data_IF_251115403426
#
_entry.id   IF_251115403426
#
_cell.length_a   1.000
_cell.length_b   1.000
_cell.length_c   1.000
_cell.angle_alpha   90.00
_cell.angle_beta   90.00
_cell.angle_gamma   90.00
#
_symmetry.space_group_name_H-M   'P 1'
#
loop_
_entity.id
_entity.type
_entity.pdbx_description
1 polymer ?
#
# COMPACT_ATOMS: atom_id res chain seq x y z
N UNK A 1 0.51 1.51 17.04
CA UNK A 1 -0.26 1.38 15.65
C UNK A 1 -0.35 -0.18 15.28
N UNK A 2 -1.27 -0.92 14.92
CA UNK A 2 -2.01 -2.11 14.73
C UNK A 2 -2.19 -1.82 13.34
N UNK A 3 -1.59 -3.43 12.65
CA UNK A 3 -1.86 -3.61 11.40
C UNK A 3 -3.19 -2.79 10.63
N UNK A 4 -4.12 -3.55 11.49
CA UNK A 4 -5.81 -2.92 10.61
C UNK A 4 -5.66 -1.15 10.64
N UNK A 5 -4.82 -0.27 11.54
CA UNK A 5 -4.39 0.84 11.76
C UNK A 5 -3.66 1.34 10.87
N UNK A 6 -2.92 1.30 10.69
CA UNK A 6 -1.67 1.20 9.75
C UNK A 6 -2.48 1.10 7.49
N UNK A 7 -3.32 0.22 7.59
CA UNK A 7 -4.48 -0.23 6.39
C UNK A 7 -4.82 1.06 6.21
N UNK A 8 -5.91 1.12 7.52
CA UNK A 8 -6.68 1.85 7.36
C UNK A 8 -5.92 3.58 6.72
N UNK A 9 -5.02 3.83 7.58
CA UNK A 9 -4.17 5.23 7.66
C UNK A 9 -3.85 5.00 5.89
N UNK A 10 -3.23 4.20 5.47
CA UNK A 10 -2.77 4.01 3.61
C UNK A 10 -4.26 4.32 3.16
N UNK A 11 -4.90 3.69 3.03
CA UNK A 11 -7.16 3.69 2.77
C UNK A 11 -6.87 5.30 2.34
N UNK A 12 -6.95 5.62 3.41
CA UNK A 12 -7.50 6.78 3.82
C UNK A 12 -6.62 7.84 2.84
N UNK A 13 -5.06 7.91 3.06
CA UNK A 13 -4.13 9.12 2.03
C UNK A 13 -4.45 8.60 0.50
N UNK A 14 -4.63 7.24 0.10
CA UNK A 14 -5.25 7.30 -1.58
C UNK A 14 -6.24 7.24 -1.90
N UNK A 15 -7.19 7.21 -0.67
CA UNK A 15 -8.51 7.99 -1.05
C UNK A 15 -8.65 9.54 -1.58
N UNK A 16 -7.89 9.76 -0.61
CA UNK A 16 -7.71 11.65 -0.60
C UNK A 16 -6.61 12.07 -2.10
N UNK A 17 -5.99 10.82 -2.25
CA UNK A 17 -5.12 11.09 -4.08
C UNK A 17 -5.85 10.60 -4.94
N UNK A 18 -6.98 9.82 -4.57
CA UNK A 18 -8.14 9.49 -5.86
C UNK A 18 -8.80 10.52 -6.10
N UNK A 19 -9.81 11.48 -4.80
CA UNK A 19 -10.04 12.60 -5.11
C UNK A 19 -9.26 13.48 -5.32
N UNK A 20 -7.90 13.97 -5.19
CA UNK A 20 -6.87 14.87 -5.81
C UNK A 20 -6.80 15.13 -7.20
N UNK A 21 -6.69 13.90 -7.80
CA UNK A 21 -6.62 13.49 -9.13
C UNK A 21 -7.93 13.51 -9.93
N UNK A 22 -9.27 13.17 -9.25
CA UNK A 22 -10.35 13.62 -9.92
C UNK A 22 -10.81 14.22 -10.37
N UNK A 23 -10.53 15.56 -9.60
CA UNK A 23 -10.62 16.71 -9.86
C UNK A 23 -10.50 17.63 -10.71
N UNK A 24 -9.54 16.84 -11.62
CA UNK A 24 -8.83 17.81 -13.17
C UNK A 24 -9.77 17.87 -13.91
N UNK A 25 -9.71 18.89 -14.67
CA UNK A 25 -10.44 19.55 -15.82
C UNK A 25 -10.02 19.34 -16.71
N UNK A 26 -10.67 18.01 -18.09
CA UNK A 26 -9.81 17.41 -18.94
C UNK A 26 -8.68 16.58 -18.63
N UNK A 27 -9.04 15.76 -17.77
CA UNK A 27 -7.62 14.98 -17.60
C UNK A 27 -6.60 14.27 -18.83
N UNK A 28 -5.23 14.39 -19.10
CA UNK A 28 -4.59 13.72 -20.22
C UNK A 28 -4.59 12.67 -19.58
N UNK A 29 -4.37 11.52 -21.10
CA UNK A 29 -4.48 10.13 -21.05
C UNK A 29 -3.63 9.20 -19.85
N UNK A 30 -2.13 10.20 -19.94
CA UNK A 30 -1.27 10.14 -18.34
C UNK A 30 -2.04 10.10 -17.47
N UNK A 31 -2.84 11.24 -16.93
CA UNK A 31 -3.25 10.81 -15.68
C UNK A 31 -4.41 10.55 -15.33
N UNK A 32 -5.03 9.79 -16.65
CA UNK A 32 -6.30 8.62 -16.55
C UNK A 32 -5.37 7.74 -16.00
N UNK A 33 -4.65 7.03 -16.76
CA UNK A 33 -3.52 5.84 -16.82
C UNK A 33 -3.64 6.21 -14.95
N UNK A 34 -2.57 7.19 -14.15
CA UNK A 34 -2.55 6.96 -13.06
C UNK A 34 -3.67 6.73 -12.15
N UNK A 35 -4.62 7.81 -12.43
CA UNK A 35 -6.08 7.63 -11.96
C UNK A 35 -6.40 5.94 -11.53
N UNK A 36 -6.23 5.04 -12.83
CA UNK A 36 -6.79 4.05 -12.57
C UNK A 36 -5.94 3.13 -11.78
N UNK A 37 -4.60 3.29 -12.17
CA UNK A 37 -3.37 3.23 -11.27
C UNK A 37 -3.58 2.49 -9.66
N UNK A 38 -3.80 4.05 -9.32
CA UNK A 38 -4.25 4.53 -8.04
C UNK A 38 -5.51 4.29 -7.82
N UNK A 39 -6.70 4.01 -8.22
CA UNK A 39 -7.61 3.32 -7.96
C UNK A 39 -7.87 1.81 -7.59
N UNK A 40 -7.47 1.27 -8.79
CA UNK A 40 -7.34 -0.39 -8.38
C UNK A 40 -5.97 -0.59 -7.26
N UNK A 41 -5.29 -0.12 -6.78
CA UNK A 41 -4.40 -0.51 -5.95
C UNK A 41 -5.18 -0.05 -4.88
N UNK A 42 -6.00 1.05 -4.51
CA UNK A 42 -7.09 0.91 -3.46
C UNK A 42 -7.78 0.03 -3.00
N UNK A 43 -8.48 -0.27 -4.50
CA UNK A 43 -9.52 -1.70 -4.49
C UNK A 43 -8.90 -2.66 -3.80
N UNK A 44 -7.40 -3.04 -4.35
CA UNK A 44 -6.83 -4.36 -4.10
C UNK A 44 -6.59 -3.93 -1.64
N UNK A 45 -5.92 -2.95 -1.50
CA UNK A 45 -5.67 -2.77 -0.25
C UNK A 45 -7.03 -2.97 0.78
N UNK A 46 -7.79 -2.14 0.26
CA UNK A 46 -9.27 -2.46 0.86
C UNK A 46 -9.49 -3.75 0.89
N UNK A 47 -9.58 -4.52 0.12
CA UNK A 47 -9.52 -6.17 -0.05
C UNK A 47 -9.00 -7.04 0.62
N UNK A 48 -7.77 -6.44 0.67
CA UNK A 48 -6.62 -7.22 1.95
C UNK A 48 -6.81 -6.40 3.29
N UNK A 49 -7.88 -5.55 3.62
CA UNK A 49 -7.95 -5.00 5.04
C UNK A 49 -9.05 -6.02 5.51
N UNK A 50 -9.96 -6.19 4.53
CA UNK A 50 -11.52 -6.67 5.02
C UNK A 50 -11.04 -8.34 5.29
N UNK A 51 -10.01 -8.66 4.56
CA UNK A 51 -9.57 -10.33 4.38
C UNK A 51 -8.61 -10.63 5.16
N UNK A 52 -8.22 -9.46 5.81
CA UNK A 52 -6.72 -10.25 6.42
C UNK A 52 -6.16 -9.35 7.36
N UNK A 53 -6.54 -7.99 7.86
CA UNK A 53 -6.14 -6.63 8.68
C UNK A 53 -7.07 -6.87 9.48
N UNK A 54 -8.27 -6.78 9.43
CA UNK A 54 -9.43 -7.15 10.51
C UNK A 54 -9.72 -8.40 11.26
N UNK A 55 -10.03 -7.97 12.41
CA UNK A 55 -10.41 -9.24 13.17
C UNK A 55 -11.86 -9.65 12.88
N UNK A 56 -12.22 -10.68 12.21
CA UNK A 56 -13.24 -10.88 11.93
C UNK A 56 -14.16 -11.65 13.28
N UNK A 57 -13.92 -11.90 14.31
CA UNK A 57 -14.53 -11.63 15.57
C UNK A 57 -15.55 -10.42 16.14
N UNK A 58 -15.08 -9.28 15.43
CA UNK A 58 -15.82 -7.90 14.90
C UNK A 58 -16.59 -7.64 13.85
N UNK A 59 -17.65 -7.01 13.74
CA UNK A 59 -18.54 -7.29 12.43
C UNK A 59 -17.84 -6.34 11.42
N UNK A 60 -16.51 -5.50 11.54
CA UNK A 60 -15.86 -5.39 10.90
C UNK A 60 -15.35 -5.80 9.28
N UNK A 61 -15.34 -7.53 8.81
CA UNK A 61 -14.78 -7.74 8.03
C UNK A 61 -16.19 -7.32 6.85
N UNK A 62 -17.16 -7.65 7.29
CA UNK A 62 -18.69 -7.82 6.77
C UNK A 62 -18.97 -6.44 6.03
N UNK A 63 -18.85 -5.67 6.80
CA UNK A 63 -19.24 -3.94 7.11
C UNK A 63 -17.88 -3.41 5.73
N UNK A 64 -16.49 -3.83 6.27
CA UNK A 64 -15.96 -3.60 5.44
C UNK A 64 -15.76 -4.21 3.88
N UNK A 65 -16.47 -5.05 3.62
CA UNK A 65 -16.56 -6.05 2.18
C UNK A 65 -18.07 -5.36 1.53
N UNK A 66 -18.83 -5.11 2.54
CA UNK A 66 -19.91 -4.11 1.48
C UNK A 66 -19.53 -2.86 1.25
N UNK A 67 -19.27 -1.92 2.06
CA UNK A 67 -18.41 -0.97 1.70
C UNK A 67 -17.33 -0.75 0.55
N UNK A 68 -16.67 -2.06 0.69
CA UNK A 68 -15.68 -1.88 -0.28
C UNK A 68 -16.41 -2.19 -1.46
N UNK A 69 -17.44 -2.90 -1.76
CA UNK A 69 -18.11 -2.97 -2.89
C UNK A 69 -19.10 -1.99 -3.71
N UNK A 70 -19.70 -1.41 -2.72
CA UNK A 70 -20.11 -0.03 -2.63
C UNK A 70 -19.46 0.50 -3.41
N UNK A 71 -18.30 0.96 -3.28
CA UNK A 71 -17.04 2.29 -3.53
C UNK A 71 -16.63 1.53 -4.77
N UNK A 72 -16.58 0.00 -5.39
CA UNK A 72 -15.69 0.08 -7.09
C UNK A 72 -16.69 -0.85 -7.51
N UNK A 73 -17.69 -0.75 -7.46
CA UNK A 73 -18.96 -1.73 -8.12
C UNK A 73 -20.46 -0.34 -7.57
N UNK A 74 -20.63 0.44 -9.04
CA UNK A 74 -21.98 1.07 -8.97
C UNK A 74 -23.10 0.27 -10.19
N UNK A 75 -22.55 -0.55 -10.20
CA UNK A 75 -23.52 -1.37 -11.12
C UNK A 75 -25.08 -1.90 -10.27
N UNK A 76 -24.88 -1.99 -8.83
CA UNK A 76 -26.20 -2.36 -8.31
C UNK A 76 -27.01 -0.75 -8.50
N UNK A 77 -26.79 0.33 -7.89
CA UNK A 77 -26.73 1.94 -8.41
C UNK A 77 -27.29 1.88 -9.42
N UNK A 78 -26.27 1.73 -10.71
CA UNK A 78 -27.25 2.18 -12.01
C UNK A 78 -28.62 0.87 -12.20
N UNK A 79 -28.63 -0.24 -11.71
CA UNK A 79 -29.62 -1.13 -11.90
C UNK A 79 -30.95 -0.49 -11.25
N UNK A 80 -30.85 -0.17 -10.05
CA UNK A 80 -31.50 0.70 -9.01
C UNK A 80 -32.16 2.04 -9.71
N UNK A 81 -31.85 2.41 -10.25
CA UNK A 81 -31.29 3.90 -10.97
C UNK A 81 -32.62 3.76 -12.58
N UNK A 82 -31.89 2.44 -13.23
CA UNK A 82 -32.71 2.15 -14.34
C UNK A 82 -34.01 1.64 -14.12
N UNK A 83 -34.37 1.02 -12.81
CA UNK A 83 -35.21 0.58 -12.70
C UNK A 83 -36.50 1.56 -11.66
N UNK A 84 -36.17 2.83 -11.53
CA UNK A 84 -36.48 3.95 -10.98
C UNK A 84 -36.95 4.93 -11.85
N UNK A 85 -36.65 5.13 -12.80
CA UNK A 85 -36.83 5.46 -14.42
C UNK A 85 -37.68 4.70 -15.40
N UNK A 86 -38.44 3.72 -15.23
CA UNK A 86 -39.46 3.01 -15.73
C UNK A 86 -39.46 1.46 -15.66
N UNK A 87 -38.43 0.71 -14.78
CA UNK A 87 -38.27 -0.26 -15.02
C UNK A 87 -39.53 -1.46 -14.49
N UNK A 88 -39.89 -2.55 -15.14
CA UNK A 88 -41.18 -3.96 -15.23
C UNK A 88 -40.96 -5.09 -13.75
N UNK A 89 -41.57 -5.35 -14.05
CA UNK A 89 -41.70 -6.54 -12.52
C UNK A 89 -40.47 -7.43 -12.62
N UNK A 90 -39.78 -7.72 -13.79
CA UNK A 90 -38.60 -8.46 -13.66
C UNK A 90 -37.77 -7.39 -13.60
N UNK A 91 -37.48 -6.68 -13.59
CA UNK A 91 -36.37 -5.99 -13.63
C UNK A 91 -36.68 -5.55 -11.31
N UNK A 92 -37.47 -5.21 -10.98
CA UNK A 92 -38.23 -5.12 -10.04
C UNK A 92 -37.53 -5.80 -8.61
N UNK A 93 -37.84 -7.62 -9.34
CA UNK A 93 -37.13 -8.78 -8.56
C UNK A 93 -35.85 -8.75 -8.56
N UNK A 94 -35.07 -8.76 -9.97
CA UNK A 94 -33.47 -8.84 -10.21
C UNK A 94 -32.94 -7.63 -9.26
N UNK A 95 -33.53 -6.43 -9.09
CA UNK A 95 -33.10 -5.63 -8.18
C UNK A 95 -33.13 -5.88 -6.91
N UNK A 96 -34.32 -6.20 -6.08
CA UNK A 96 -34.27 -6.69 -5.00
C UNK A 96 -33.54 -8.21 -4.53
N UNK A 97 -33.13 -8.82 -5.48
CA UNK A 97 -32.72 -10.10 -5.32
C UNK A 97 -30.73 -9.64 -5.59
N UNK A 98 -30.53 -8.88 -6.26
CA UNK A 98 -29.23 -8.49 -6.53
C UNK A 98 -28.93 -7.53 -5.22
N UNK A 99 -29.70 -6.62 -5.10
CA UNK A 99 -29.61 -5.29 -3.69
C UNK A 99 -29.36 -7.03 -2.33
N UNK A 100 -30.38 -7.79 -2.12
CA UNK A 100 -29.85 -8.45 -0.89
C UNK A 100 -28.53 -9.92 -1.16
N UNK A 101 -28.09 -9.70 -2.01
CA UNK A 101 -27.27 -10.84 -2.72
C UNK A 101 -25.71 -10.09 -2.37
N UNK A 102 -25.78 -8.50 -2.26
CA UNK A 102 -24.53 -7.91 -2.22
C UNK A 102 -25.01 -7.14 -0.71
N UNK A 103 -25.96 -7.98 0.34
CA UNK A 103 -26.11 -7.54 1.64
C UNK A 103 -26.45 -6.07 1.89
N UNK A 104 -27.76 -5.22 1.16
CA UNK A 104 -28.24 -4.48 1.00
C UNK A 104 -29.72 -4.58 1.28
N UNK A 105 -30.00 -5.31 2.14
CA UNK A 105 -31.28 -5.51 2.71
C UNK A 105 -31.80 -5.07 3.05
N UNK A 106 -31.71 -4.15 3.53
CA UNK A 106 -33.00 -2.52 4.27
C UNK A 106 -33.09 -1.76 2.79
N UNK A 107 -32.50 -1.57 1.78
CA UNK A 107 -32.69 -0.81 0.53
C UNK A 107 -33.52 -1.97 -0.24
N UNK A 108 -33.25 -3.52 -0.23
CA UNK A 108 -34.01 -3.97 -0.60
C UNK A 108 -35.66 -4.53 -0.28
N UNK A 109 -35.37 -4.16 1.23
CA UNK A 109 -36.81 -3.91 2.16
C UNK A 109 -37.69 -2.82 1.72
N UNK A 110 -37.00 -0.88 1.67
CA UNK A 110 -37.29 -0.40 1.38
C UNK A 110 -38.01 -0.11 -0.30
N UNK A 111 -37.53 -0.68 -1.20
CA UNK A 111 -37.91 -0.99 -2.61
C UNK A 111 -39.07 -1.67 -2.49
N UNK A 112 -39.12 -3.00 -1.88
CA UNK A 112 -40.64 -4.28 -1.37
C UNK A 112 -41.57 -3.33 -0.94
N UNK A 113 -41.12 -2.37 0.25
CA UNK A 113 -42.48 -2.01 1.07
C UNK A 113 -42.75 -1.14 0.15
N UNK A 114 -42.09 -0.29 -0.75
CA UNK A 114 -42.83 0.70 -1.87
C UNK A 114 -43.85 0.21 -2.41
N UNK A 115 -42.88 -0.72 -3.38
CA UNK A 115 -44.11 -1.20 -4.36
C UNK A 115 -45.34 -2.21 -3.34
N UNK A 116 -45.17 -3.03 -2.53
CA UNK A 116 -46.31 -2.87 -1.84
C UNK A 116 -47.56 -1.99 -1.45
N UNK A 117 -47.17 -0.60 -1.09
CA UNK A 117 -47.49 0.56 -0.84
C UNK A 117 -48.34 0.95 -2.44
N UNK A 118 -47.83 0.60 -3.78
CA UNK A 118 -48.29 1.03 -4.75
C UNK A 118 -49.41 0.32 -5.31
N UNK A 119 -49.21 -1.46 -4.76
CA UNK A 119 -49.94 -2.48 -5.03
C UNK A 119 -50.99 -1.71 -4.66
N UNK A 120 -51.21 -1.44 -3.24
CA UNK A 120 -52.48 -1.40 -2.18
C UNK A 120 -53.22 -0.04 -2.89
N UNK A 121 -52.30 0.92 -3.32
CA UNK A 121 -53.06 1.69 -3.98
C UNK A 121 -53.90 2.01 -4.77
N UNK A 122 -53.25 1.11 -5.81
CA UNK A 122 -54.00 0.59 -6.81
C UNK A 122 -55.05 -0.38 -6.53
N UNK A 123 -54.78 -1.35 -5.83
CA UNK A 123 -56.07 -2.22 -5.45
C UNK A 123 -56.88 -1.81 -5.02
N UNK A 124 -56.96 -0.32 -3.94
CA UNK A 124 -57.70 0.40 -2.80
C UNK A 124 -58.45 0.92 -4.97
N UNK A 125 -57.54 1.38 -6.05
CA UNK A 125 -58.60 2.00 -7.22
C UNK A 125 -59.66 0.44 -8.09
N UNK A 126 -58.64 -0.66 -8.09
CA UNK A 126 -58.85 -1.59 -8.66
C UNK A 126 -60.40 -2.58 -8.36
N UNK A 127 -60.51 -2.67 -6.86
CA UNK A 127 -61.35 -3.45 -6.16
C UNK A 127 -62.76 -2.60 -6.61
N UNK A 128 -62.53 -1.54 -7.02
CA UNK A 128 -63.87 -1.03 -7.77
C UNK A 128 -64.39 -1.47 -8.26
N UNK A 129 -63.29 -2.32 -9.23
CA UNK A 129 -63.71 -3.02 -10.65
C UNK A 129 -63.79 -4.78 -10.93
N UNK A 130 -63.06 -5.13 -9.76
CA UNK A 130 -62.89 -6.70 -9.26
C UNK A 130 -62.24 -7.87 -9.45
N UNK A 131 -60.97 -6.70 -9.90
CA UNK A 131 -59.34 -7.72 -10.43
C UNK A 131 -58.49 -7.78 -9.24
N UNK A 132 -58.33 -8.72 -8.36
CA UNK A 132 -58.23 -9.07 -7.29
C UNK A 132 -57.02 -10.44 -7.57
N UNK A 133 -55.93 -10.09 -8.27
CA UNK A 133 -55.02 -11.37 -8.37
C UNK A 133 -53.84 -10.67 -8.03
N UNK A 134 -52.78 -11.83 -7.49
CA UNK A 134 -51.38 -11.77 -6.97
C UNK A 134 -50.55 -10.87 -5.91
N UNK A 135 -50.95 -10.41 -5.10
CA UNK A 135 -49.72 -9.73 -4.32
C UNK A 135 -49.42 -10.85 -3.56
N UNK A 136 -49.41 -12.13 -3.15
CA UNK A 136 -48.60 -13.04 -2.26
C UNK A 136 -47.67 -13.04 -2.27
N UNK A 137 -46.71 -13.00 -3.26
CA UNK A 137 -45.30 -13.15 -3.79
C UNK A 137 -44.60 -11.99 -3.01
N UNK A 138 -45.20 -10.82 -3.21
CA UNK A 138 -44.43 -9.77 -2.22
C UNK A 138 -44.49 -9.72 -1.07
N UNK A 139 -45.81 -9.76 -0.60
CA UNK A 139 -45.42 -9.94 1.19
C UNK A 139 -44.31 -11.37 1.87
N UNK A 140 -44.54 -12.64 1.12
CA UNK A 140 -43.62 -13.69 1.59
C UNK A 140 -41.95 -12.79 1.45
N UNK A 141 -41.45 -12.06 0.42
CA UNK A 141 -40.48 -11.18 0.06
C UNK A 141 -40.37 -10.40 1.15
N UNK A 142 -41.37 -9.61 1.17
CA UNK A 142 -41.15 -8.51 2.77
C UNK A 142 -40.99 -9.09 4.05
N UNK A 143 -41.64 -10.48 4.37
CA UNK A 143 -41.37 -10.83 5.48
C UNK A 143 -40.19 -11.63 5.94
N UNK A 144 -39.49 -12.37 4.60
CA UNK A 144 -37.99 -12.84 4.60
C UNK A 144 -37.14 -11.61 4.86
N UNK A 145 -37.47 -10.78 4.28
CA UNK A 145 -36.36 -9.30 4.38
C UNK A 145 -36.41 -9.04 5.99
N UNK A 146 -37.64 -9.09 6.41
CA UNK A 146 -37.66 -7.84 7.50
C UNK A 146 -37.67 -8.87 9.09
N UNK A 147 -37.79 -10.11 8.82
CA UNK A 147 -37.37 -11.23 10.15
C UNK A 147 -35.76 -11.77 9.94
N UNK A 148 -34.79 -10.91 9.30
CA UNK A 148 -33.83 -11.36 9.03
C UNK A 148 -33.01 -10.48 10.33
N UNK A 149 -31.89 -11.62 10.71
CA UNK A 149 -31.54 -11.12 12.34
C UNK A 149 -30.27 -10.14 11.99
N UNK A 150 -29.89 -9.12 12.86
CA UNK A 150 -29.10 -8.12 12.32
C UNK A 150 -27.96 -8.71 11.75
N UNK A 151 -27.42 -8.54 11.06
CA UNK A 151 -25.67 -8.66 10.18
C UNK A 151 -24.32 -8.74 11.50
N UNK A 152 -24.48 -8.77 12.29
CA UNK A 152 -23.88 -9.15 13.31
C UNK A 152 -22.82 -10.21 13.20
N UNK A 153 -21.51 -10.15 14.15
CA UNK A 153 -20.74 -11.40 14.56
C UNK A 153 -21.15 -11.92 15.55
N UNK A 154 -22.25 -11.90 16.37
CA UNK A 154 -22.79 -12.65 17.45
C UNK A 154 -24.30 -12.97 17.07
N UNK A 155 -24.73 -12.58 16.52
CA UNK A 155 -26.01 -13.05 15.79
C UNK A 155 -25.42 -14.06 14.46
N UNK A 156 -24.59 -14.31 14.46
CA UNK A 156 -23.93 -15.57 13.28
C UNK A 156 -23.12 -16.59 14.34
N UNK A 157 -22.38 -16.03 15.13
CA UNK A 157 -22.50 -17.14 16.45
C UNK A 157 -23.19 -17.53 16.87
N UNK A 158 -24.17 -16.62 17.57
CA UNK A 158 -25.38 -17.52 18.43
C UNK A 158 -26.07 -18.06 17.19
N UNK A 159 -26.04 -18.47 16.38
CA UNK A 159 -27.38 -18.98 15.03
C UNK A 159 -28.40 -18.61 14.58
N UNK A 160 -28.46 -17.66 15.14
CA UNK A 160 -29.80 -16.90 14.58
C UNK A 160 -29.91 -16.82 12.98
N UNK A 161 -28.61 -16.36 12.49
CA UNK A 161 -28.13 -16.12 11.33
C UNK A 161 -28.87 -17.34 10.50
N UNK A 162 -27.94 -18.37 10.82
CA UNK A 162 -28.42 -19.85 10.19
C UNK A 162 -29.59 -20.16 10.15
N UNK A 163 -30.66 -19.84 11.15
CA UNK A 163 -32.00 -20.56 11.78
C UNK A 163 -32.73 -19.52 10.38
N UNK A 164 -32.52 -18.57 10.51
CA UNK A 164 -33.11 -17.76 9.62
C UNK A 164 -32.62 -18.27 8.41
N UNK A 165 -31.24 -18.49 7.43
CA UNK A 165 -31.34 -18.74 6.24
C UNK A 165 -32.03 -20.75 5.76
N UNK A 166 -32.08 -21.06 7.11
CA UNK A 166 -33.05 -22.31 6.87
C UNK A 166 -34.31 -22.12 7.05
N UNK A 167 -34.79 -21.35 7.57
CA UNK A 167 -36.55 -20.47 7.54
C UNK A 167 -36.61 -20.08 6.18
N UNK A 168 -35.89 -19.61 5.17
CA UNK A 168 -35.62 -18.98 3.68
C UNK A 168 -35.82 -20.53 2.99
N UNK A 169 -35.07 -21.40 3.24
CA UNK A 169 -34.78 -22.40 2.26
C UNK A 169 -36.35 -23.33 2.67
N UNK A 170 -37.00 -23.21 4.08
CA UNK A 170 -38.20 -24.41 4.53
C UNK A 170 -39.51 -23.77 3.57
N UNK A 171 -39.29 -22.43 3.19
CA UNK A 171 -40.23 -21.43 2.64
C UNK A 171 -40.08 -21.77 1.23
N UNK A 172 -38.82 -21.64 0.85
CA UNK A 172 -38.79 -22.11 -0.90
C UNK A 172 -39.11 -23.48 -1.00
N UNK A 173 -38.85 -24.83 -0.44
CA UNK A 173 -39.68 -25.84 -0.42
C UNK A 173 -41.31 -25.65 -0.38
N UNK A 174 -41.31 -25.29 0.56
CA UNK A 174 -43.26 -25.26 1.07
C UNK A 174 -43.87 -24.54 0.07
N UNK A 175 -43.23 -23.86 -0.50
CA UNK A 175 -43.87 -23.28 -2.09
C UNK A 175 -44.01 -24.01 -3.44
N UNK A 176 -43.05 -25.47 -3.20
CA UNK A 176 -43.25 -26.11 -4.35
C UNK A 176 -41.99 -25.45 -5.73
N UNK A 177 -41.57 -23.80 -5.38
CA UNK A 177 -40.80 -23.50 -6.47
C UNK A 177 -39.29 -23.57 -6.08
N UNK A 178 -38.73 -23.81 -7.23
CA UNK A 178 -37.35 -24.42 -7.29
C UNK A 178 -36.40 -22.83 -7.13
N UNK A 179 -34.97 -22.96 -6.62
CA UNK A 179 -34.40 -21.94 -6.53
C UNK A 179 -33.61 -21.38 -8.12
N UNK A 180 -34.15 -20.20 -8.18
CA UNK A 180 -34.19 -19.42 -9.54
C UNK A 180 -34.86 -19.49 -11.14
N UNK A 181 -36.17 -20.38 -10.68
CA UNK A 181 -36.93 -20.58 -11.65
C UNK A 181 -37.85 -19.78 -11.74
N UNK A 182 -38.37 -18.89 -10.49
CA UNK A 182 -39.51 -17.96 -10.23
C UNK A 182 -38.45 -16.82 -9.74
N UNK A 183 -39.30 -15.61 -9.39
CA UNK A 183 -38.69 -14.20 -8.80
C UNK A 183 -38.26 -14.33 -7.46
N UNK A 184 -39.51 -14.89 -7.19
CA UNK A 184 -39.50 -15.33 -5.36
C UNK A 184 -38.49 -16.69 -5.09
N UNK A 185 -38.54 -17.57 -5.44
CA UNK A 185 -37.77 -18.65 -5.27
C UNK A 185 -36.06 -18.50 -5.68
N UNK A 186 -35.61 -16.82 -6.34
CA UNK A 186 -34.90 -16.13 -6.54
C UNK A 186 -34.24 -15.89 -5.17
N UNK A 187 -34.55 -15.01 -5.04
CA UNK A 187 -34.93 -14.21 -3.84
C UNK A 187 -34.27 -15.03 -2.08
N UNK A 188 -35.46 -15.84 -2.20
CA UNK A 188 -35.19 -16.90 -1.19
C UNK A 188 -34.19 -17.88 -1.42
N UNK A 189 -33.48 -18.10 -2.26
CA UNK A 189 -32.46 -18.85 -2.35
C UNK A 189 -31.44 -18.24 -2.19
N UNK A 190 -31.36 -17.00 -2.86
CA UNK A 190 -30.25 -16.43 -2.15
C UNK A 190 -30.13 -15.90 -0.66
N UNK A 191 -31.18 -16.05 -0.17
CA UNK A 191 -31.39 -15.29 1.44
C UNK A 191 -30.89 -16.62 2.12
N UNK A 192 -31.36 -18.01 1.74
CA UNK A 192 -31.06 -19.15 2.18
C UNK A 192 -29.38 -19.29 1.59
N UNK A 193 -28.64 -18.45 1.01
CA UNK A 193 -27.33 -18.87 0.42
C UNK A 193 -26.89 -19.75 -0.71
N UNK A 194 -28.06 -20.39 -1.05
CA UNK A 194 -27.66 -21.21 -2.37
C UNK A 194 -26.80 -20.61 -3.50
N UNK A 195 -25.81 -21.31 -3.68
CA UNK A 195 -24.94 -21.10 -5.04
C UNK A 195 -25.66 -21.07 -5.97
N UNK A 196 -26.32 -21.37 -6.37
CA UNK A 196 -27.06 -21.24 -7.78
C UNK A 196 -27.62 -19.92 -8.32
N UNK A 197 -28.32 -19.86 -7.14
CA UNK A 197 -29.55 -18.44 -6.74
C UNK A 197 -28.03 -16.89 -6.56
N UNK A 198 -27.63 -17.23 -5.41
CA UNK A 198 -26.09 -16.05 -5.89
C UNK A 198 -25.62 -15.84 -7.22
N UNK A 199 -25.19 -16.96 -7.79
CA UNK A 199 -24.72 -16.83 -9.36
C UNK A 199 -25.72 -16.21 -10.46
N UNK A 200 -26.71 -16.63 -10.01
CA UNK A 200 -28.06 -16.04 -11.16
C UNK A 200 -28.37 -14.79 -11.06
N UNK A 201 -27.99 -13.79 -9.24
CA UNK A 201 -28.66 -12.37 -9.06
C UNK A 201 -27.29 -11.62 -9.18
N UNK A 202 -26.14 -12.47 -9.05
CA UNK A 202 -24.80 -11.58 -9.57
C UNK A 202 -24.28 -11.14 -10.56
N UNK A 203 -23.26 -10.35 -11.10
CA UNK A 203 -22.88 -9.58 -12.45
C UNK A 203 -21.89 -9.22 -12.48
N UNK A 204 -21.06 -9.27 -11.37
CA UNK A 204 -19.50 -9.70 -11.69
C UNK A 204 -19.49 -10.49 -10.63
N UNK A 205 -17.69 -10.64 -10.67
CA UNK A 205 -17.10 -11.72 -9.53
C UNK A 205 -17.12 -11.35 -8.62
N UNK A 206 -16.95 -9.55 -8.55
CA UNK A 206 -16.65 -9.20 -6.64
C UNK A 206 -18.39 -9.53 -6.39
N UNK A 207 -19.09 -8.84 -7.07
CA UNK A 207 -20.54 -9.17 -6.54
C UNK A 207 -20.89 -10.83 -5.85
N UNK A 208 -20.22 -11.62 -6.45
CA UNK A 208 -20.44 -13.09 -6.29
C UNK A 208 -19.67 -13.15 -5.47
N UNK A 209 -18.53 -12.90 -5.20
CA UNK A 209 -17.22 -13.03 -3.90
C UNK A 209 -18.29 -12.50 -2.59
N UNK A 210 -18.39 -11.24 -2.69
CA UNK A 210 -19.33 -10.57 -1.25
C UNK A 210 -20.38 -11.42 -0.80
N UNK A 211 -21.41 -11.84 -1.72
CA UNK A 211 -22.58 -12.66 -1.49
C UNK A 211 -22.13 -13.80 -1.13
N UNK A 212 -21.34 -14.94 -1.84
CA UNK A 212 -20.73 -15.84 -1.42
C UNK A 212 -20.02 -15.82 0.39
N UNK A 213 -19.64 -14.66 0.41
CA UNK A 213 -18.46 -14.28 1.56
C UNK A 213 -19.97 -14.38 2.76
N UNK A 214 -21.37 -13.36 2.58
CA UNK A 214 -21.80 -13.46 3.15
C UNK A 214 -23.08 -14.12 3.63
N UNK A 215 -23.39 -15.18 2.78
CA UNK A 215 -24.20 -16.23 3.03
C UNK A 215 -24.00 -17.26 2.74
N UNK A 216 -22.51 -17.91 2.54
CA UNK A 216 -21.73 -19.25 2.45
C UNK A 216 -21.94 -19.88 4.09
N UNK A 217 -23.14 -20.46 4.44
CA UNK A 217 -22.86 -21.13 5.81
C UNK A 217 -21.57 -22.17 6.13
N UNK A 218 -21.00 -21.53 7.25
CA UNK A 218 -20.04 -22.28 7.75
C UNK A 218 -19.64 -21.27 9.10
N UNK A 219 -19.73 -22.21 10.07
CA UNK A 219 -18.79 -22.32 11.23
C UNK A 219 -17.80 -21.46 11.48
N UNK A 220 -17.47 -20.44 12.60
CA UNK A 220 -16.14 -19.75 13.04
C UNK A 220 -15.48 -19.59 12.16
N UNK A 221 -14.77 -20.71 11.38
CA UNK A 221 -13.33 -20.20 10.57
C UNK A 221 -13.08 -18.96 9.11
N UNK A 222 -12.86 -18.04 9.98
CA UNK A 222 -12.21 -17.01 8.58
C UNK A 222 -11.98 -17.08 7.18
N UNK A 223 -11.31 -18.61 7.30
CA UNK A 223 -10.60 -19.01 6.20
C UNK A 223 -11.28 -19.93 5.38
N UNK A 224 -12.02 -20.73 6.00
CA UNK A 224 -13.27 -21.70 5.64
C UNK A 224 -14.11 -20.68 4.43
N UNK A 225 -14.89 -19.74 4.97
CA UNK A 225 -15.22 -19.03 4.45
C UNK A 225 -15.46 -18.38 3.24
N UNK A 226 -13.51 -17.63 3.24
CA UNK A 226 -12.89 -16.83 2.28
C UNK A 226 -13.45 -18.20 0.95
N UNK A 227 -12.49 -18.99 1.37
CA UNK A 227 -12.60 -20.68 0.94
C UNK A 227 -13.38 -20.86 -0.49
N UNK A 228 -14.76 -21.10 0.41
CA UNK A 228 -15.99 -21.15 -0.04
C UNK A 228 -16.57 -19.87 -0.85
N UNK A 229 -16.37 -18.28 -0.78
CA UNK A 229 -16.65 -18.01 -1.49
C UNK A 229 -15.93 -17.51 -2.67
N UNK A 230 -14.51 -17.76 -2.53
CA UNK A 230 -13.80 -18.22 -3.99
C UNK A 230 -14.07 -19.44 -4.67
N UNK A 231 -14.58 -20.65 -4.17
CA UNK A 231 -15.22 -21.31 -4.95
C UNK A 231 -16.56 -20.85 -5.66
N UNK A 232 -17.34 -20.70 -5.07
CA UNK A 232 -19.13 -19.94 -5.53
C UNK A 232 -18.26 -18.66 -6.73
N UNK A 233 -17.42 -17.89 -6.08
CA UNK A 233 -17.08 -16.74 -7.20
C UNK A 233 -15.97 -17.66 -8.40
N UNK A 234 -15.68 -18.30 -8.68
CA UNK A 234 -14.93 -19.16 -9.84
C UNK A 234 -15.71 -19.07 -11.06
N UNK A 235 -17.37 -18.81 -10.77
CA UNK A 235 -18.29 -19.06 -12.50
C UNK A 235 -18.15 -17.46 -12.73
N UNK A 236 -17.22 -16.75 -12.16
CA UNK A 236 -17.10 -15.20 -12.91
C UNK A 236 -15.73 -15.30 -12.88
N UNK A 237 -15.05 -14.32 -13.54
CA UNK A 237 -13.50 -14.12 -13.95
C UNK A 237 -13.48 -12.46 -13.25
N UNK A 238 -12.45 -12.46 -12.50
CA UNK A 238 -12.16 -11.08 -11.25
C UNK A 238 -11.46 -10.07 -12.49
N UNK A 239 -11.95 -8.22 -12.08
CA UNK A 239 -11.26 -7.69 -12.79
C UNK A 239 -10.00 -7.92 -12.53
N UNK A 240 -9.16 -8.13 -11.44
CA UNK A 240 -7.88 -8.47 -11.42
C UNK A 240 -7.49 -9.48 -10.73
N UNK A 241 -6.27 -10.08 -11.23
CA UNK A 241 -5.56 -10.70 -10.76
C UNK A 241 -5.03 -10.97 -9.27
N UNK A 242 -4.46 -10.14 -8.90
CA UNK A 242 -4.58 -9.88 -7.30
C UNK A 242 -5.68 -10.80 -6.43
N UNK A 243 -6.21 -10.06 -6.98
CA UNK A 243 -7.94 -10.28 -5.87
C UNK A 243 -8.45 -11.26 -6.06
N UNK A 244 -7.98 -12.48 -7.28
CA UNK A 244 -7.90 -13.57 -7.04
C UNK A 244 -6.75 -14.54 -5.94
N UNK A 245 -6.15 -14.11 -5.87
CA UNK A 245 -5.09 -14.89 -5.22
C UNK A 245 -5.15 -14.29 -4.30
N UNK A 246 -5.47 -13.06 -3.48
CA UNK A 246 -5.93 -12.72 -2.30
C UNK A 246 -7.40 -13.57 -1.97
N UNK A 247 -8.57 -14.21 -2.61
CA UNK A 247 -9.72 -14.05 -2.49
C UNK A 247 -9.22 -16.28 -1.87
N UNK A 248 -7.73 -16.92 -2.87
CA UNK A 248 -7.13 -18.46 -2.96
C UNK A 248 -6.59 -18.04 -1.31
N UNK A 249 -6.37 -17.23 -0.90
CA UNK A 249 -5.46 -17.33 0.40
C UNK A 249 -4.00 -17.44 -0.22
N UNK A 250 -3.59 -16.75 -0.92
CA UNK A 250 -2.43 -16.56 -1.76
C UNK A 250 -1.84 -15.13 -1.72
N UNK A 251 -1.34 -14.35 -0.69
CA UNK A 251 -0.80 -13.10 -0.70
C UNK A 251 0.46 -13.07 -1.05
N UNK A 252 1.38 -13.90 -1.26
CA UNK A 252 2.67 -13.99 -1.98
C UNK A 252 2.11 -13.42 -3.08
N UNK A 253 1.78 -14.30 -4.42
CA UNK A 253 0.98 -14.30 -5.33
C UNK A 253 0.75 -12.94 -5.56
N UNK A 254 -0.20 -12.50 -4.68
CA UNK A 254 -1.22 -11.15 -4.86
C UNK A 254 0.31 -9.36 -5.07
N UNK A 255 0.87 -10.01 -4.03
CA UNK A 255 1.78 -8.80 -3.87
C UNK A 255 2.99 -9.08 -5.48
N UNK A 256 3.47 -10.54 -5.78
CA UNK A 256 4.03 -10.15 -7.12
C UNK A 256 3.12 -9.82 -8.36
N UNK A 257 2.19 -10.19 -8.12
CA UNK A 257 1.32 -9.25 -9.56
C UNK A 257 0.97 -7.59 -9.55
N UNK A 258 1.54 -7.00 -8.14
CA UNK A 258 1.13 -6.05 -8.23
C UNK A 258 2.63 -5.03 -8.42
N UNK A 259 3.62 -5.99 -8.99
CA UNK A 259 4.75 -5.40 -8.70
C UNK A 259 4.81 -5.00 -10.75
N UNK A 260 5.23 -3.69 -10.67
CA UNK A 260 5.36 -3.07 -11.63
C UNK A 260 6.83 -2.45 -11.79
N UNK A 261 7.83 -2.52 -13.05
CA UNK A 261 9.04 -1.84 -12.90
C UNK A 261 9.13 -0.54 -12.77
N UNK A 262 9.38 0.16 -11.44
CA UNK A 262 9.25 1.79 -11.30
C UNK A 262 8.35 2.12 -10.48
N UNK A 263 7.34 1.05 -10.01
CA UNK A 263 5.84 1.56 -9.71
C UNK A 263 6.22 0.05 -8.32
N UNK A 264 6.72 0.27 -7.65
CA UNK A 264 6.76 -0.84 -6.27
C UNK A 264 5.58 -0.34 -5.12
N UNK A 265 5.02 0.64 -5.49
CA UNK A 265 4.66 1.20 -3.88
C UNK A 265 3.88 -0.09 -3.43
N UNK A 266 2.47 -0.42 -4.12
CA UNK A 266 1.75 -1.25 -3.64
C UNK A 266 2.15 -2.24 -3.25
N UNK A 267 3.09 -3.21 -3.92
CA UNK A 267 3.69 -4.09 -3.39
C UNK A 267 4.50 -4.28 -2.27
N UNK A 268 5.14 -3.08 -2.41
CA UNK A 268 6.73 -2.85 -1.31
C UNK A 268 5.40 -2.81 0.44
N UNK A 269 4.73 -1.83 0.45
CA UNK A 269 3.62 -1.50 1.45
C UNK A 269 2.50 -2.76 1.72
N UNK A 270 2.08 -3.65 0.80
CA UNK A 270 1.07 -4.75 1.02
C UNK A 270 2.56 -5.59 1.91
N UNK A 271 3.60 -5.48 1.33
CA UNK A 271 4.79 -6.95 1.36
C UNK A 271 4.95 -6.92 3.16
N UNK A 272 4.87 -5.45 3.59
CA UNK A 272 5.53 -4.94 4.88
C UNK A 272 4.39 -4.95 5.58
N UNK A 273 2.96 -4.94 5.22
CA UNK A 273 1.24 -5.65 6.08
C UNK A 273 1.58 -6.93 6.41
N UNK A 274 1.46 -7.76 5.50
CA UNK A 274 1.22 -8.86 5.55
C UNK A 274 2.28 -9.55 6.05
N UNK A 275 3.48 -9.19 6.25
CA UNK A 275 4.86 -9.60 7.27
C UNK A 275 4.05 -9.04 8.48
N UNK A 276 3.65 -7.69 8.76
CA UNK A 276 3.95 -7.58 10.60
C UNK A 276 2.54 -8.44 10.89
N UNK A 277 0.93 -8.72 9.56
CA UNK A 277 0.58 -9.77 10.02
C UNK A 277 0.56 -11.07 10.25
N UNK A 278 2.26 -11.43 9.99
CA UNK A 278 2.56 -12.98 9.96
C UNK A 278 2.10 -13.47 9.22
N UNK A 279 1.24 -13.56 7.93
CA UNK A 279 0.71 -13.82 6.94
C UNK A 279 1.41 -13.81 5.50
N UNK A 280 3.04 -13.84 5.94
CA UNK A 280 4.03 -13.85 4.16
C UNK A 280 4.83 -15.04 5.61
N UNK A 281 4.82 -15.93 5.14
CA UNK A 281 6.00 -17.19 5.50
C UNK A 281 7.30 -16.39 5.27
N UNK A 282 8.17 -17.24 5.86
CA UNK A 282 9.38 -16.86 5.24
C UNK A 282 9.64 -17.37 4.01
N UNK A 283 8.53 -17.46 2.69
CA UNK A 283 9.24 -17.81 1.48
C UNK A 283 10.11 -17.37 0.71
N UNK A 284 11.50 -18.13 0.60
CA UNK A 284 12.38 -17.62 0.36
C UNK A 284 11.97 -17.49 -1.33
N UNK A 285 12.87 -16.41 -1.64
CA UNK A 285 12.74 -16.03 -3.26
C UNK A 285 13.65 -17.04 -4.05
N UNK A 286 13.10 -18.05 -5.06
CA UNK A 286 14.35 -18.74 -5.46
C UNK A 286 15.26 -17.75 -6.20
N UNK A 287 16.48 -18.29 -6.22
CA UNK A 287 17.46 -17.91 -6.65
C UNK A 287 18.67 -16.73 -5.96
N UNK A 288 19.52 -17.22 -4.71
CA UNK A 288 20.54 -16.73 -4.47
C UNK A 288 20.71 -15.72 -3.39
N UNK A 289 19.46 -15.29 -2.87
CA UNK A 289 19.61 -14.37 -1.37
C UNK A 289 18.44 -14.82 -0.42
N UNK A 290 18.89 -14.97 0.52
CA UNK A 290 17.69 -15.16 1.76
C UNK A 290 16.91 -13.83 2.02
N UNK A 291 16.44 -13.56 1.27
CA UNK A 291 15.40 -12.29 0.89
C UNK A 291 14.14 -12.79 1.52
N UNK A 292 13.87 -12.26 2.42
CA UNK A 292 12.05 -12.00 2.51
C UNK A 292 11.21 -11.66 1.53
N UNK A 293 10.15 -11.35 1.23
CA UNK A 293 9.35 -11.19 0.34
C UNK A 293 9.51 -9.55 -0.09
N UNK A 294 9.27 -9.15 1.47
CA UNK A 294 9.15 -7.90 2.24
C UNK A 294 10.33 -7.21 1.90
N UNK A 295 11.47 -7.66 2.17
CA UNK A 295 12.60 -6.66 1.92
C UNK A 295 13.14 -6.49 0.25
N UNK A 296 12.39 -7.68 -0.35
CA UNK A 296 12.82 -7.82 -1.84
C UNK A 296 11.84 -6.04 -2.06
N UNK A 297 10.50 -6.22 -1.57
CA UNK A 297 9.91 -4.89 -2.77
C UNK A 297 10.03 -3.71 -1.66
N UNK A 298 10.37 -3.81 -0.56
CA UNK A 298 10.61 -2.88 0.24
C UNK A 298 11.86 -1.92 -0.31
N UNK A 299 12.75 -2.36 -0.95
CA UNK A 299 14.04 -1.99 -1.22
C UNK A 299 14.33 -1.63 -2.48
N UNK A 300 13.15 -2.49 -3.51
CA UNK A 300 12.97 -2.37 -4.81
C UNK A 300 12.30 -1.03 -4.78
N UNK A 301 11.51 -0.72 -4.49
CA UNK A 301 10.58 0.80 -3.98
C UNK A 301 11.35 1.47 -3.49
N UNK A 302 12.38 1.72 -2.33
CA UNK A 302 13.12 2.35 -1.99
C UNK A 302 14.39 3.03 -3.51
N UNK A 303 14.40 2.10 -3.70
CA UNK A 303 15.80 2.19 -5.25
C UNK A 303 14.56 3.06 -6.18
N UNK A 304 13.66 2.52 -6.44
CA UNK A 304 12.47 3.73 -7.66
C UNK A 304 12.48 4.75 -6.89
N UNK A 305 12.42 5.39 -5.51
CA UNK A 305 12.62 6.63 -4.94
C UNK A 305 14.18 7.47 -5.30
N UNK A 306 14.69 6.75 -5.36
CA UNK A 306 16.43 7.37 -5.22
C UNK A 306 16.51 8.06 -6.83
N UNK A 307 15.61 7.57 -7.74
CA UNK A 307 15.41 8.64 -9.20
C UNK A 307 14.55 9.61 -9.03
N UNK A 308 13.64 9.82 -7.92
CA UNK A 308 12.95 11.07 -7.86
C UNK A 308 14.03 12.16 -6.75
N UNK A 309 13.82 13.34 -7.21
CA UNK A 309 14.35 14.21 -7.07
C UNK A 309 13.56 14.96 -5.35
N UNK A 310 14.70 14.77 -4.66
CA UNK A 310 14.21 15.15 -2.60
C UNK A 310 13.46 14.12 -2.37
N UNK A 311 13.33 12.50 -2.81
CA UNK A 311 12.91 11.53 -1.98
C UNK A 311 14.37 10.81 -1.12
N UNK A 312 15.25 11.06 -1.48
CA UNK A 312 16.36 10.32 -0.91
C UNK A 312 16.37 10.29 0.87
N UNK A 313 16.03 11.15 1.44
CA UNK A 313 15.72 11.04 2.64
C UNK A 313 14.52 9.80 3.07
N UNK A 314 13.60 9.44 2.37
CA UNK A 314 12.82 8.37 2.58
C UNK A 314 12.95 7.25 2.08
N UNK A 315 13.65 7.16 0.90
CA UNK A 315 14.47 6.15 0.37
C UNK A 315 15.17 5.23 1.28
N UNK A 316 16.21 6.02 1.25
CA UNK A 316 17.08 5.92 3.40
C UNK A 316 16.31 4.80 4.18
N UNK A 317 15.35 6.31 4.74
CA UNK A 317 14.33 5.47 5.57
C UNK A 317 13.55 3.88 5.05
N UNK A 318 12.75 3.77 4.48
CA UNK A 318 12.77 2.31 3.64
C UNK A 318 14.15 1.31 3.70
N UNK A 319 15.12 2.09 3.47
CA UNK A 319 16.26 0.76 3.55
C UNK A 319 16.36 0.26 4.79
N UNK A 320 16.72 1.40 5.75
CA UNK A 320 17.16 1.04 7.07
C UNK A 320 15.94 0.35 7.91
N UNK A 321 14.26 0.28 7.08
CA UNK A 321 14.06 -0.46 7.65
C UNK A 321 13.84 -2.43 7.02
N UNK A 322 14.86 -2.50 6.13
CA UNK A 322 14.91 -4.00 5.96
C UNK A 322 16.48 -3.96 6.63
N UNK A 323 17.21 -4.05 7.68
CA UNK A 323 18.14 -4.31 8.08
C UNK A 323 19.17 -4.27 7.67
N UNK A 324 20.34 -5.07 7.84
CA UNK A 324 22.13 -5.12 7.81
C UNK A 324 21.92 -5.01 5.67
N UNK A 325 20.98 -5.77 5.16
CA UNK A 325 20.78 -5.77 3.71
C UNK A 325 20.29 -3.79 2.73
N UNK A 326 19.23 -3.07 3.74
CA UNK A 326 19.35 -2.30 3.26
C UNK A 326 20.49 -1.09 3.93
N UNK A 327 20.97 -1.20 4.67
CA UNK A 327 21.97 -0.38 5.18
C UNK A 327 23.28 -0.72 3.77
N UNK A 328 23.68 -2.18 3.31
CA UNK A 328 24.24 -1.88 2.40
C UNK A 328 24.22 -1.35 1.05
N UNK A 329 22.73 -1.63 0.57
CA UNK A 329 22.63 -0.73 -0.06
C UNK A 329 22.74 0.51 -0.23
N UNK A 330 22.36 1.05 1.25
CA UNK A 330 22.15 2.69 1.46
C UNK A 330 23.66 3.07 1.26
N UNK A 331 24.33 1.97 1.41
CA UNK A 331 25.80 1.98 1.66
C UNK A 331 26.81 2.18 0.22
N UNK A 332 26.18 2.07 -0.74
CA UNK A 332 26.48 2.17 -2.06
C UNK A 332 25.90 3.21 -2.81
N UNK A 333 24.18 3.54 -2.45
CA UNK A 333 23.97 4.63 -3.08
C UNK A 333 24.75 6.30 -2.76
N UNK A 334 24.76 6.24 -1.26
CA UNK A 334 25.63 7.33 -0.47
C UNK A 334 27.23 7.76 -1.17
N UNK A 335 27.65 6.24 -1.68
CA UNK A 335 29.03 6.45 -2.35
C UNK A 335 28.66 6.95 -3.64
N UNK A 336 27.62 6.97 -4.38
CA UNK A 336 27.77 7.44 -5.91
C UNK A 336 26.89 8.83 -6.08
N UNK A 337 26.16 9.33 -4.79
CA UNK A 337 25.65 10.42 -4.76
C UNK A 337 26.81 12.06 -5.01
N UNK A 338 26.65 12.36 -6.19
CA UNK A 338 27.22 13.90 -6.83
C UNK A 338 27.30 14.41 -5.98
N UNK A 339 27.96 15.83 -5.57
CA UNK A 339 28.54 16.55 -4.85
C UNK A 339 29.00 17.60 -5.72
N UNK A 340 28.44 18.63 -6.32
CA UNK A 340 28.87 20.24 -6.62
C UNK A 340 29.82 20.45 -5.86
N UNK A 341 29.59 20.61 -4.64
CA UNK A 341 30.38 21.69 -3.41
C UNK A 341 30.42 20.82 -2.09
N UNK A 342 31.18 21.24 -1.54
CA UNK A 342 31.38 20.66 0.02
C UNK A 342 29.93 21.28 1.13
N UNK A 343 30.23 22.77 0.57
CA UNK A 343 29.17 23.51 0.74
C UNK A 343 27.53 23.08 0.59
N UNK A 344 27.03 21.84 -0.64
CA UNK A 344 25.98 21.62 -1.01
C UNK A 344 25.30 20.93 0.40
N UNK A 345 23.98 21.13 0.47
CA UNK A 345 23.10 20.95 1.37
C UNK A 345 23.16 18.79 1.26
N UNK A 346 23.14 18.55 0.16
CA UNK A 346 23.23 16.94 -0.12
C UNK A 346 24.67 16.10 0.74
N UNK A 347 25.28 17.01 0.87
CA UNK A 347 26.35 16.52 1.86
C UNK A 347 26.49 16.46 3.09
N UNK A 348 25.86 17.22 3.89
CA UNK A 348 25.13 17.34 5.23
C UNK A 348 24.16 16.02 5.29
N UNK A 349 22.99 15.79 4.44
CA UNK A 349 22.14 14.87 4.73
C UNK A 349 22.92 13.52 4.13
N UNK A 350 23.70 13.39 3.32
CA UNK A 350 25.07 12.18 3.11
C UNK A 350 25.67 11.80 4.79
N UNK A 351 26.01 12.84 5.10
CA UNK A 351 26.70 12.46 6.74
C UNK A 351 25.13 12.57 7.67
N UNK A 352 24.42 12.75 7.96
CA UNK A 352 23.13 12.35 8.70
C UNK A 352 23.11 10.74 8.42
N UNK A 353 22.77 10.60 6.97
CA UNK A 353 22.29 9.57 6.76
C UNK A 353 23.61 7.99 7.17
N UNK A 354 24.30 8.53 6.88
CA UNK A 354 25.95 7.94 7.08
C UNK A 354 25.99 7.68 8.72
N UNK A 355 25.48 8.64 9.67
CA UNK A 355 25.61 8.23 10.85
C UNK A 355 24.52 7.05 11.34
N UNK A 356 23.38 7.46 10.49
CA UNK A 356 22.04 6.29 10.81
C UNK A 356 22.71 4.99 10.98
N UNK A 357 23.30 4.53 9.33
CA UNK A 357 23.33 3.22 8.89
C UNK A 357 24.75 3.16 9.63
N UNK A 358 25.36 3.59 10.45
CA UNK A 358 26.89 3.22 10.99
C UNK A 358 27.57 2.97 9.51
N UNK A 359 27.87 3.35 9.11
CA UNK A 359 28.38 2.61 7.62
C UNK A 359 29.51 3.66 7.59
N UNK A 360 30.77 3.01 7.00
CA UNK A 360 31.92 4.02 6.93
C UNK A 360 32.10 4.58 5.44
N UNK A 361 32.22 5.95 5.67
CA UNK A 361 32.16 6.89 4.08
C UNK A 361 33.48 6.98 3.62
N UNK A 362 34.50 6.06 3.82
CA UNK A 362 35.83 6.20 3.41
C UNK A 362 36.18 6.45 2.15
N UNK A 363 35.56 5.72 1.48
CA UNK A 363 35.57 5.66 -0.73
C UNK A 363 35.35 7.05 -0.59
N UNK A 364 34.06 7.72 0.38
CA UNK A 364 33.42 9.01 0.01
C UNK A 364 34.17 10.14 0.22
N UNK A 365 34.93 9.92 1.32
CA UNK A 365 35.64 11.13 1.45
C UNK A 365 36.79 11.42 1.04
N UNK A 366 37.24 10.08 0.49
CA UNK A 366 38.21 9.70 -0.70
C UNK A 366 38.06 10.34 -2.21
N UNK A 367 37.27 10.13 -2.29
CA UNK A 367 36.37 11.03 -3.90
C UNK A 367 36.59 12.40 -3.58
N UNK A 368 35.96 12.98 -2.91
CA UNK A 368 35.95 14.57 -2.45
C UNK A 368 37.11 14.98 -2.23
N UNK A 369 37.76 14.11 -1.06
CA UNK A 369 39.90 14.91 -1.50
C UNK A 369 39.99 15.05 -2.74
N UNK A 370 40.20 14.19 -4.19
CA UNK A 370 40.46 14.23 -5.07
C UNK A 370 40.15 14.81 -6.03
N UNK A 371 38.60 15.42 -6.08
CA UNK A 371 37.95 16.13 -6.89
C UNK A 371 38.69 17.61 -6.56
N UNK A 372 39.40 18.09 -6.25
CA UNK A 372 40.11 19.18 -5.82
C UNK A 372 38.95 20.25 -5.20
N UNK A 373 37.59 19.83 -4.65
CA UNK A 373 36.66 20.82 -4.74
C UNK A 373 36.33 21.22 -3.33
N UNK A 374 37.61 21.03 -2.33
CA UNK A 374 37.26 21.83 -0.88
C UNK A 374 38.12 23.14 -0.73
N UNK A 375 37.34 23.71 -0.34
CA UNK A 375 37.94 25.08 0.87
C UNK A 375 38.39 24.35 2.25
N UNK A 376 39.44 25.70 2.52
CA UNK A 376 40.00 25.45 4.14
C UNK A 376 38.84 25.06 4.69
N UNK A 377 37.32 25.72 4.95
CA UNK A 377 36.54 25.15 5.96
C UNK A 377 35.53 24.06 5.59
N UNK A 378 35.70 23.30 4.03
CA UNK A 378 35.27 22.46 3.95
C UNK A 378 36.10 21.10 4.37
N UNK A 379 37.19 21.10 4.70
CA UNK A 379 38.42 20.44 5.09
C UNK A 379 38.58 20.38 6.41
N UNK A 380 37.76 21.12 7.09
CA UNK A 380 37.38 20.69 8.85
C UNK A 380 36.70 19.98 9.26
N UNK A 381 35.59 20.36 8.37
CA UNK A 381 33.88 19.23 8.30
C UNK A 381 34.74 17.77 7.89
N UNK A 382 35.74 17.71 6.88
CA UNK A 382 35.98 16.37 6.27
C UNK A 382 35.95 15.63 7.61
N UNK A 383 37.17 16.09 8.39
CA UNK A 383 38.21 15.44 9.37
C UNK A 383 37.27 15.59 10.86
N UNK A 384 36.18 16.22 11.04
CA UNK A 384 35.64 16.20 12.09
C UNK A 384 34.34 15.17 11.42
N UNK A 385 34.09 14.44 10.63
CA UNK A 385 33.45 13.49 9.69
C UNK A 385 34.28 11.98 9.68
N UNK A 386 35.78 11.83 9.67
CA UNK A 386 36.70 10.88 9.31
C UNK A 386 37.00 10.65 11.04
N UNK A 387 37.10 11.59 11.90
CA UNK A 387 38.34 11.52 13.23
C UNK A 387 36.80 11.45 13.87
N UNK A 388 36.11 9.76 13.80
CA UNK A 388 35.06 9.20 15.17
C UNK A 388 36.10 9.08 16.24
N UNK A 389 35.80 9.03 17.48
CA UNK A 389 36.79 9.18 18.38
C UNK A 389 36.96 7.17 18.55
N UNK A 390 36.53 6.48 18.33
CA UNK A 390 36.89 5.37 17.62
C UNK A 390 37.92 4.47 16.68
N UNK A 391 38.53 5.64 16.12
CA UNK A 391 39.86 5.45 15.16
C UNK A 391 41.42 5.81 15.99
N UNK A 392 42.20 4.22 15.84
CA UNK A 392 43.23 4.52 16.34
C UNK A 392 44.16 6.11 16.16
N UNK A 393 44.78 5.94 16.78
CA UNK A 393 45.61 7.39 16.31
C UNK A 393 46.65 7.22 14.79
N UNK A 394 47.15 5.39 14.83
CA UNK A 394 47.69 5.26 13.66
C UNK A 394 47.05 5.73 12.29
N UNK A 395 45.44 5.55 12.49
CA UNK A 395 45.11 5.89 10.97
C UNK A 395 44.64 7.21 11.07
N UNK A 396 44.10 8.05 11.88
CA UNK A 396 44.41 9.42 11.85
C UNK A 396 45.64 10.19 11.56
N UNK A 397 46.73 9.32 12.31
CA UNK A 397 48.49 9.76 11.31
C UNK A 397 48.12 9.75 9.98
N UNK A 398 48.06 7.84 9.23
CA UNK A 398 48.06 8.16 8.20
C UNK A 398 47.53 8.81 6.76
N UNK A 399 46.09 9.56 7.61
CA UNK A 399 44.98 10.19 7.11
C UNK A 399 45.80 11.66 7.34
N UNK A 400 46.26 12.36 7.94
CA UNK A 400 46.95 13.88 8.31
C UNK A 400 48.50 13.55 7.20
N UNK A 401 49.14 12.75 7.02
CA UNK A 401 50.12 12.54 6.22
C UNK A 401 49.72 12.26 4.59
N UNK A 402 48.77 11.51 4.23
CA UNK A 402 48.24 11.59 3.30
C UNK A 402 47.49 13.28 2.45
N UNK A 403 47.11 13.50 3.78
CA UNK A 403 46.44 15.01 3.45
C UNK A 403 47.46 16.17 2.98
N UNK A 404 48.76 15.71 3.95
CA UNK A 404 49.90 16.53 4.24
C UNK A 404 50.20 16.88 2.44
N UNK A 405 50.72 15.45 2.14
CA UNK A 405 51.02 14.96 0.84
C UNK A 405 50.01 15.86 -0.22
N UNK A 406 49.56 15.65 -0.36
CA UNK A 406 48.87 16.18 -1.20
C UNK A 406 48.13 17.63 -1.25
N UNK A 407 48.20 18.57 -0.21
CA UNK A 407 48.07 20.20 0.07
C UNK A 407 50.03 20.57 -0.42
N UNK A 408 50.72 19.54 -0.38
CA UNK A 408 52.10 20.12 -1.15
C UNK A 408 51.82 20.02 -2.42
N UNK A 409 51.28 19.13 -2.74
CA UNK A 409 51.38 18.88 -4.50
C UNK A 409 50.53 19.83 -5.43
N UNK A 410 49.55 20.49 -4.91
CA UNK A 410 49.39 20.80 -5.40
C UNK A 410 49.61 22.91 -4.95
N UNK A 411 50.59 22.80 -3.99
CA UNK A 411 51.05 24.69 -3.57
C UNK A 411 50.79 25.04 -2.50
N UNK A 412 49.64 24.34 -1.71
CA UNK A 412 48.97 24.85 -0.63
C UNK A 412 49.92 24.79 0.33
N UNK A 413 51.18 25.12 1.09
CA UNK A 413 52.12 24.86 1.49
C UNK A 413 51.95 25.18 3.12
N UNK A 414 50.92 26.23 3.33
CA UNK A 414 50.25 26.27 4.83
C UNK A 414 49.49 25.02 5.48
N UNK A 415 48.44 24.83 4.30
CA UNK A 415 47.63 23.33 4.46
C UNK A 415 48.65 22.08 5.04
N UNK A 416 49.51 22.03 3.96
CA UNK A 416 50.62 20.87 4.42
C UNK A 416 51.30 21.04 5.66
N UNK A 417 52.09 22.01 5.89
CA UNK A 417 52.06 22.22 7.62
C UNK A 417 51.55 22.08 8.34
N UNK A 418 50.60 22.54 8.58
CA UNK A 418 49.59 21.95 9.41
C UNK A 418 48.77 20.96 9.56
N UNK A 419 48.57 20.28 8.18
CA UNK A 419 48.46 18.19 8.35
C UNK A 419 49.60 17.82 8.63
N UNK A 420 50.92 18.21 8.52
CA UNK A 420 52.07 17.25 9.02
C UNK A 420 52.32 17.18 10.69
N UNK A 421 52.20 18.67 11.12
CA UNK A 421 51.87 18.93 12.81
C UNK A 421 50.61 17.86 13.59
N UNK A 422 49.69 18.07 12.71
CA UNK A 422 48.82 16.82 12.84
C UNK A 422 48.50 15.51 13.12
N UNK A 423 49.73 15.12 12.00
CA UNK A 423 50.35 13.68 11.75
C UNK A 423 51.71 13.55 13.04
N UNK A 424 51.72 14.35 13.58
CA UNK A 424 52.90 14.14 14.39
C UNK A 424 54.24 13.77 13.84
N UNK A 425 54.22 14.74 12.57
CA UNK A 425 55.18 14.73 11.80
C UNK A 425 55.96 16.08 11.68
N UNK A 426 56.79 16.40 12.96
CA UNK A 426 57.28 17.01 12.88
C UNK A 426 58.63 17.69 11.78
N UNK A 427 59.52 17.13 11.14
CA UNK A 427 60.07 16.97 10.58
C UNK A 427 59.41 17.53 9.27
N UNK A 428 58.71 17.13 8.89
CA UNK A 428 58.14 17.23 7.18
C UNK A 428 57.09 18.74 7.57
N UNK A 429 56.54 19.29 8.29
CA UNK A 429 56.15 20.21 9.05
C UNK A 429 56.94 21.36 8.63
N UNK A 430 58.14 21.42 9.48
CA UNK A 430 59.01 22.26 9.52
C UNK A 430 59.66 22.22 8.21
N UNK A 431 60.17 21.44 7.33
CA UNK A 431 60.43 21.38 6.00
C UNK A 431 59.46 22.40 4.90
N UNK A 432 58.66 22.00 5.29
CA UNK A 432 57.04 22.98 4.72
C UNK A 432 57.30 23.86 4.96
N UNK A 433 57.10 24.65 6.01
CA UNK A 433 57.21 25.88 6.75
C UNK A 433 58.24 26.38 5.94
N UNK A 434 59.65 25.92 6.40
CA UNK A 434 60.91 26.48 5.51
C UNK A 434 61.11 26.94 4.16
N UNK A 435 60.19 26.20 3.26
CA UNK A 435 60.26 25.93 1.89
C UNK A 435 58.97 27.44 2.09
N UNK A 436 58.16 27.33 2.60
CA UNK A 436 57.05 28.67 2.65
C UNK A 436 57.60 29.86 2.70
N UNK A 437 58.71 30.09 3.94
CA UNK A 437 59.27 30.99 4.26
C UNK A 437 60.51 31.36 3.05
N UNK A 438 60.65 30.42 2.43
CA UNK A 438 61.92 31.20 1.76
C UNK A 438 61.15 31.42 0.12
N UNK A 439 59.90 30.97 -0.41
CA UNK A 439 59.38 30.99 -1.24
C UNK A 439 58.71 32.75 -0.81
N UNK A 440 58.76 33.18 0.16
CA UNK A 440 58.08 34.40 0.81
C UNK A 440 58.95 35.19 0.33
N UNK A 441 60.52 34.92 0.75
CA UNK A 441 61.64 35.73 0.51
C UNK A 441 62.21 36.42 -0.43
N UNK A 442 61.76 35.43 -1.46
CA UNK A 442 62.63 35.30 -2.70
C UNK A 442 61.73 35.98 -3.55
N UNK A 443 59.99 35.56 -3.32
CA UNK A 443 59.01 36.44 -4.36
C UNK A 443 58.43 37.73 -4.09
N UNK A 444 58.90 38.04 -2.59
CA UNK A 444 58.51 39.70 -2.48
C UNK A 444 56.54 39.59 -1.46
N UNK A 445 56.22 40.75 -0.82
CA UNK A 445 55.07 41.04 -0.19
C UNK A 445 53.59 39.98 -1.11
N UNK A 446 54.28 39.78 -2.25
CA UNK A 446 52.74 39.00 -3.14
C UNK A 446 52.97 37.60 -3.65
N UNK A 447 53.73 37.24 -2.68
CA UNK A 447 54.03 35.70 -3.40
C UNK A 447 53.37 34.67 -2.59
N UNK A 448 53.08 33.87 -3.19
CA UNK A 448 52.07 32.29 -2.51
C UNK A 448 52.59 32.30 -0.86
N UNK A 449 54.09 32.53 -0.69
CA UNK A 449 54.72 32.06 0.67
C UNK A 449 54.30 32.68 1.61
N UNK A 450 54.03 34.11 1.13
CA UNK A 450 54.03 35.45 2.11
C UNK A 450 51.93 35.30 2.27
N UNK A 451 51.34 35.19 1.26
CA UNK A 451 49.89 34.49 1.90
C UNK A 451 49.67 33.53 2.60
N UNK A 452 50.75 32.67 2.45
CA UNK A 452 50.76 31.18 3.20
C UNK A 452 51.17 31.59 4.86
N UNK A 453 51.85 32.65 4.86
CA UNK A 453 52.01 32.88 6.66
C UNK A 453 51.78 33.83 6.99
N UNK A 454 50.57 34.98 6.50
CA UNK A 454 49.35 35.66 7.07
C UNK A 454 48.36 35.03 7.19
N UNK A 455 47.97 33.66 7.25
CA UNK A 455 46.68 32.87 7.75
C UNK A 455 47.31 32.15 7.92
#
# INVERSE_FOLDING_TARGET
MSVAEKSKSYRAVIQECIEALGKEHNPSAQHQQLLDVVTEGHKILWFCEALYFVDESKDSALSLLRDWLRVHDDGVDQAVQSYLDGGDDTQFWQVVSRLAAIGRRDDATELVQTRIQNVDSRAMGAAALGDASSSEPIYVAEAALLDAPPDTAEARLDGQFRVWQEECIATLEALEVKSGDDHLGLLLGVLGGQPSALQKSCRSWEELFVAGYLYTRLGGDPADRRKRSFEIASAFQPTHKALLALADSNPPEAIVVLARPGEYFYSAHLADLFSRAGKLDLYMVPANDQKSLRDYFVSEYALSLETLRGTVQLSADYLLSCGSRGEEILTDILCRMETQSAADPAVEKVFALSKRCKCSLEPYSSHMAGSGLLSLRDFTLIISWVVSPKHSEVVVRKICTRLASNCAAIGNSAGATYWFTRANDAERAVAQAEASLTSAEIGGCHSAGAEALDR
#
